data_IF_720800693208
#
_entry.id   IF_720800693208
#
_cell.length_a   1.000
_cell.length_b   1.000
_cell.length_c   1.000
_cell.angle_alpha   90.00
_cell.angle_beta   90.00
_cell.angle_gamma   90.00
#
_symmetry.space_group_name_H-M   'P 1'
#
loop_
_entity.id
_entity.type
_entity.pdbx_description
1 polymer ?
#
# COMPACT_ATOMS: atom_id res chain seq x y z
N UNK A 1 53.60 3.11 43.40
CA UNK A 1 54.24 3.75 41.74
C UNK A 1 53.73 2.52 40.53
N UNK A 2 53.26 2.16 39.56
CA UNK A 2 52.44 3.18 39.15
C UNK A 2 51.22 2.35 38.27
N UNK A 3 49.87 2.08 38.05
CA UNK A 3 49.09 3.12 37.20
C UNK A 3 49.48 2.45 36.03
N UNK A 4 48.23 2.52 35.12
CA UNK A 4 47.65 2.91 33.64
C UNK A 4 47.27 1.18 33.32
N UNK A 5 46.29 0.98 32.96
CA UNK A 5 44.93 2.10 32.50
C UNK A 5 43.40 1.16 32.19
N UNK A 6 42.61 1.00 33.11
CA UNK A 6 41.27 0.47 33.16
C UNK A 6 40.37 1.25 31.87
N UNK A 7 40.22 1.30 30.98
CA UNK A 7 39.77 2.20 29.62
C UNK A 7 38.09 1.19 29.94
N UNK A 8 37.55 0.92 30.60
CA UNK A 8 36.28 0.80 30.81
C UNK A 8 35.09 1.82 30.24
N UNK A 9 34.76 2.54 29.72
CA UNK A 9 34.14 3.43 29.33
C UNK A 9 32.81 2.76 29.68
N UNK A 10 32.53 3.17 31.33
CA UNK A 10 30.99 2.45 31.79
C UNK A 10 30.05 4.42 31.34
N UNK A 11 29.22 3.94 30.63
CA UNK A 11 28.33 5.09 29.95
C UNK A 11 26.64 4.56 31.19
N UNK A 12 26.04 5.58 31.52
CA UNK A 12 25.31 5.32 32.76
C UNK A 12 23.89 4.06 31.93
N UNK A 13 24.07 2.96 32.63
CA UNK A 13 22.71 1.96 32.17
C UNK A 13 21.18 2.99 32.88
N UNK A 14 21.08 4.00 32.39
CA UNK A 14 20.10 4.77 32.60
C UNK A 14 18.81 4.09 31.56
N UNK A 15 17.67 3.26 32.01
CA UNK A 15 16.43 2.67 31.19
C UNK A 15 15.86 4.06 30.13
N UNK A 16 16.02 4.97 30.42
CA UNK A 16 16.08 5.93 29.23
C UNK A 16 16.83 6.46 28.35
N UNK A 17 18.19 6.63 28.60
CA UNK A 17 19.12 6.17 27.67
C UNK A 17 19.05 4.87 27.08
N UNK A 18 18.71 3.72 26.98
CA UNK A 18 18.57 2.48 26.57
C UNK A 18 17.44 2.88 25.62
N UNK A 19 15.95 3.38 26.01
CA UNK A 19 14.80 3.76 24.97
C UNK A 19 15.50 4.58 23.99
N UNK A 20 16.25 5.91 24.00
CA UNK A 20 16.56 6.66 22.90
C UNK A 20 17.37 6.53 21.87
N UNK A 21 18.30 5.03 22.47
CA UNK A 21 19.19 4.14 21.46
C UNK A 21 18.02 3.46 20.67
N UNK A 22 17.28 2.60 21.58
CA UNK A 22 16.61 1.85 20.78
C UNK A 22 15.17 2.81 19.58
N UNK A 23 15.27 3.71 20.24
CA UNK A 23 14.18 4.30 18.72
C UNK A 23 15.13 5.41 18.04
N UNK A 24 16.01 5.72 18.27
CA UNK A 24 17.05 5.93 17.24
C UNK A 24 17.69 5.04 15.92
N UNK A 25 17.81 3.81 16.80
CA UNK A 25 18.37 2.61 15.78
C UNK A 25 16.72 2.50 14.52
N UNK A 26 15.56 2.18 15.31
CA UNK A 26 14.05 1.55 14.97
C UNK A 26 14.06 2.79 13.77
N UNK A 27 14.11 4.39 13.99
CA UNK A 27 14.00 5.24 13.56
C UNK A 27 15.21 5.71 12.09
N UNK A 28 16.13 4.56 12.22
CA UNK A 28 16.91 4.99 11.25
C UNK A 28 16.57 4.17 10.23
N UNK A 29 16.10 2.48 10.76
CA UNK A 29 15.44 1.39 10.04
C UNK A 29 14.05 1.39 9.33
N UNK A 30 14.08 1.96 7.93
CA UNK A 30 12.83 1.41 7.64
C UNK A 30 11.85 0.76 7.47
N UNK A 31 12.61 -0.32 7.70
CA UNK A 31 12.05 -2.19 7.15
C UNK A 31 12.03 -2.66 8.31
N UNK A 32 12.31 -1.87 9.25
CA UNK A 32 11.76 -2.99 11.14
C UNK A 32 12.91 -3.45 11.25
N UNK A 33 13.16 -3.81 12.48
CA UNK A 33 14.36 -4.47 12.98
C UNK A 33 13.57 -5.12 13.94
N UNK A 34 14.53 -6.39 13.93
CA UNK A 34 14.33 -7.47 15.08
C UNK A 34 14.79 -7.56 16.34
N UNK A 35 14.55 -7.86 17.32
CA UNK A 35 14.75 -7.92 18.68
C UNK A 35 16.53 -8.63 18.48
N UNK A 36 16.59 -9.52 17.84
CA UNK A 36 18.28 -9.71 18.04
C UNK A 36 19.13 -9.29 16.88
N UNK A 37 18.64 -8.41 15.66
CA UNK A 37 19.45 -7.12 15.63
C UNK A 37 19.86 -6.02 16.35
N UNK A 38 18.52 -5.93 17.22
CA UNK A 38 19.05 -4.91 18.30
C UNK A 38 20.15 -5.04 19.08
N UNK A 39 20.30 -6.52 19.89
CA UNK A 39 20.84 -6.87 20.16
C UNK A 39 22.60 -6.75 19.48
N UNK A 40 22.64 -7.52 18.22
CA UNK A 40 23.50 -7.12 17.60
C UNK A 40 24.25 -5.26 17.77
N UNK A 41 23.42 -4.47 17.67
CA UNK A 41 23.90 -3.03 17.47
C UNK A 41 24.40 -2.89 18.57
N UNK A 42 23.41 -3.29 19.90
CA UNK A 42 23.91 -2.63 21.51
C UNK A 42 24.54 -3.81 22.07
N UNK A 43 25.43 -4.68 21.70
CA UNK A 43 26.07 -5.54 22.58
C UNK A 43 26.68 -5.49 24.09
N UNK A 44 26.21 -4.13 24.13
CA UNK A 44 26.79 -3.81 25.74
C UNK A 44 25.21 -3.79 26.71
N UNK A 45 24.27 -4.60 26.38
CA UNK A 45 22.72 -4.05 27.06
C UNK A 45 22.07 -5.49 27.10
N UNK A 46 21.78 -5.66 28.69
CA UNK A 46 21.06 -7.12 28.76
C UNK A 46 20.05 -7.49 27.87
N UNK A 47 19.55 -8.72 27.21
CA UNK A 47 18.45 -9.36 27.18
C UNK A 47 16.87 -8.37 27.73
N UNK A 48 17.21 -8.85 28.85
CA UNK A 48 16.01 -7.89 30.15
C UNK A 48 15.98 -6.51 30.16
N UNK A 49 17.17 -5.87 30.33
CA UNK A 49 17.23 -4.31 30.00
C UNK A 49 16.38 -4.19 28.33
N UNK A 50 16.84 -4.43 27.51
CA UNK A 50 16.53 -4.22 25.71
C UNK A 50 15.04 -4.27 25.76
N UNK A 51 14.67 -5.95 26.81
CA UNK A 51 12.64 -5.79 26.51
C UNK A 51 12.30 -5.21 27.45
N UNK A 52 12.54 -4.96 28.58
CA UNK A 52 12.31 -3.47 29.02
C UNK A 52 12.10 -2.51 28.88
N UNK A 53 13.24 -1.78 27.81
CA UNK A 53 12.74 -0.80 26.77
C UNK A 53 11.99 -0.58 25.74
N UNK A 54 12.15 -1.68 24.62
CA UNK A 54 11.12 -2.40 24.09
C UNK A 54 9.52 -1.84 24.41
N UNK A 55 9.26 -2.98 25.57
CA UNK A 55 8.27 -2.81 26.33
C UNK A 55 7.41 -1.26 26.89
N UNK A 56 8.63 -0.45 27.10
CA UNK A 56 7.88 1.15 27.15
C UNK A 56 8.05 1.63 26.52
N UNK A 57 8.83 1.38 25.35
CA UNK A 57 8.40 1.99 23.83
C UNK A 57 7.40 1.86 23.26
N UNK A 58 7.10 0.77 23.67
CA UNK A 58 5.37 0.14 23.21
C UNK A 58 4.32 0.90 23.90
N UNK A 59 4.55 0.97 25.38
CA UNK A 59 3.56 1.73 25.78
C UNK A 59 3.44 2.94 26.08
N UNK A 60 4.58 3.52 25.73
CA UNK A 60 4.45 5.32 25.59
C UNK A 60 4.01 5.44 24.09
N UNK A 61 4.06 4.38 22.73
CA UNK A 61 3.42 4.58 21.74
C UNK A 61 4.72 5.24 21.09
N UNK A 62 5.68 4.92 21.01
CA UNK A 62 7.07 5.86 20.11
C UNK A 62 7.50 4.42 19.40
N UNK A 63 7.46 3.42 19.62
CA UNK A 63 7.54 2.33 18.31
C UNK A 63 6.14 1.06 18.26
N UNK A 64 6.17 0.68 17.70
CA UNK A 64 4.90 -0.12 17.02
C UNK A 64 5.77 -1.55 16.48
N UNK A 65 4.91 -2.70 16.92
CA UNK A 65 5.62 -3.69 16.58
C UNK A 65 4.69 -4.38 15.49
N UNK A 66 5.34 -5.25 14.28
CA UNK A 66 4.63 -6.08 13.32
C UNK A 66 5.35 -7.24 13.40
N UNK A 67 4.53 -8.78 13.47
CA UNK A 67 4.64 -9.81 13.13
C UNK A 67 4.99 -9.96 11.52
N UNK A 68 6.38 -10.43 11.51
CA UNK A 68 6.61 -10.81 9.95
C UNK A 68 5.89 -12.47 9.77
N UNK A 69 5.23 -12.55 9.56
CA UNK A 69 4.54 -14.11 8.54
C UNK A 69 5.66 -14.81 8.05
N UNK A 70 6.35 -14.37 7.64
CA UNK A 70 7.22 -15.15 6.66
C UNK A 70 8.27 -16.26 7.38
N UNK A 71 9.14 -14.89 8.68
CA UNK A 71 10.11 -15.60 9.21
C UNK A 71 9.39 -15.94 10.80
N UNK A 72 8.32 -15.53 10.91
CA UNK A 72 7.66 -15.61 12.92
C UNK A 72 8.53 -14.68 13.11
N UNK A 73 9.08 -13.73 12.50
CA UNK A 73 9.93 -12.61 13.82
C UNK A 73 8.79 -11.41 13.57
N UNK A 74 9.32 -10.39 15.24
CA UNK A 74 8.73 -9.96 15.75
C UNK A 74 9.92 -8.63 15.50
N UNK A 75 8.97 -7.25 14.11
CA UNK A 75 9.95 -6.13 13.78
C UNK A 75 9.39 -5.53 14.30
N UNK A 76 10.09 -3.86 15.21
CA UNK A 76 9.78 -3.33 15.48
C UNK A 76 10.64 -2.04 14.56
N UNK A 77 9.41 -1.22 14.41
CA UNK A 77 9.37 0.47 13.63
C UNK A 77 8.99 1.73 14.93
N UNK A 78 9.95 2.46 14.51
CA UNK A 78 9.58 4.20 15.43
C UNK A 78 8.56 4.34 14.59
N UNK A 79 7.73 4.82 15.28
CA UNK A 79 6.67 6.33 14.36
C UNK A 79 7.60 7.32 14.36
N UNK A 80 6.85 7.42 13.21
CA UNK A 80 7.00 9.16 12.84
C UNK A 80 5.68 10.09 13.93
N UNK A 81 5.56 11.38 14.18
CA UNK A 81 5.26 11.67 15.15
C UNK A 81 3.50 11.52 14.51
N UNK A 82 3.24 11.98 13.20
CA UNK A 82 1.76 11.81 12.16
C UNK A 82 1.55 10.66 12.05
N UNK A 83 2.32 9.37 12.03
CA UNK A 83 1.79 7.94 12.49
C UNK A 83 1.61 7.75 14.00
N UNK A 84 2.31 8.13 14.69
CA UNK A 84 2.03 8.08 16.09
C UNK A 84 0.61 8.75 16.69
N UNK A 85 0.18 9.79 16.29
CA UNK A 85 -0.68 10.50 16.39
C UNK A 85 -2.35 9.55 16.04
N UNK A 86 -1.93 8.98 14.31
CA UNK A 86 -2.91 8.10 14.07
C UNK A 86 -3.20 6.84 14.58
N UNK A 87 -2.00 6.27 15.24
CA UNK A 87 -1.98 4.76 15.44
C UNK A 87 -2.25 4.85 16.88
N UNK A 88 -2.29 5.86 17.86
CA UNK A 88 -2.63 6.37 18.92
C UNK A 88 -3.74 5.21 19.90
N UNK A 89 -3.50 4.61 20.78
CA UNK A 89 -4.96 3.82 21.14
C UNK A 89 -5.59 3.01 20.24
N UNK A 90 -4.87 2.06 19.27
CA UNK A 90 -4.93 1.42 18.57
C UNK A 90 -4.39 0.25 19.70
N UNK A 91 -5.44 -0.91 19.62
CA UNK A 91 -4.95 -2.49 20.16
C UNK A 91 -4.07 -3.16 19.43
N UNK A 92 -3.99 -4.62 20.20
CA UNK A 92 -3.02 -5.30 19.29
C UNK A 92 -4.13 -6.11 18.26
N UNK A 93 -5.33 -6.36 18.24
CA UNK A 93 -6.24 -6.84 17.14
C UNK A 93 -6.34 -5.66 16.05
N UNK A 94 -6.20 -4.24 16.19
CA UNK A 94 -6.42 -2.96 15.12
C UNK A 94 -5.15 -3.32 14.63
N UNK A 95 -3.99 -3.46 15.35
CA UNK A 95 -2.66 -3.54 14.65
C UNK A 95 -2.82 -4.64 13.42
N UNK A 96 -2.89 -6.11 14.08
CA UNK A 96 -2.97 -7.37 13.00
C UNK A 96 -3.67 -7.11 11.89
N UNK A 97 -4.65 -6.48 11.82
CA UNK A 97 -5.59 -6.40 10.79
C UNK A 97 -4.77 -5.10 9.65
N UNK A 98 -4.81 -4.03 10.39
CA UNK A 98 -3.66 -3.04 9.90
C UNK A 98 -2.23 -3.54 8.71
N UNK A 99 -1.67 -4.81 9.51
CA UNK A 99 -0.87 -5.45 8.79
C UNK A 99 -0.98 -6.29 7.68
N UNK A 100 -2.04 -7.19 8.07
CA UNK A 100 -2.83 -7.99 7.25
C UNK A 100 -2.88 -7.18 5.72
N UNK A 101 -3.87 -5.78 5.91
CA UNK A 101 -3.91 -5.12 5.00
C UNK A 101 -3.18 -4.36 4.76
N UNK A 102 -1.91 -3.95 5.24
CA UNK A 102 -0.58 -3.52 4.81
C UNK A 102 0.07 -4.54 4.07
N UNK A 103 0.49 -6.31 4.43
CA UNK A 103 0.76 -7.07 3.40
C UNK A 103 -0.01 -7.28 2.09
N UNK A 104 -1.00 -6.94 1.59
CA UNK A 104 -1.94 -7.15 0.21
C UNK A 104 -1.74 -5.67 -0.86
N UNK A 105 -1.26 -4.91 -0.16
CA UNK A 105 -0.85 -3.96 -0.74
C UNK A 105 -1.75 -2.89 -1.63
N UNK A 106 -1.45 -2.82 -3.27
CA UNK A 106 -2.43 -3.29 -4.59
C UNK A 106 -3.92 -3.84 -4.61
N UNK A 107 -3.84 -4.98 -4.14
CA UNK A 107 -4.48 -5.61 -4.26
C UNK A 107 -5.78 -5.64 -3.32
N UNK A 108 -5.47 -5.37 -2.33
CA UNK A 108 -6.51 -5.06 -1.15
C UNK A 108 -7.07 -6.24 -0.72
N UNK A 109 -7.68 -6.58 0.51
CA UNK A 109 -8.29 -7.76 0.83
C UNK A 109 -9.37 -7.39 1.77
N UNK A 110 -10.23 -8.65 1.45
CA UNK A 110 -11.33 -9.01 1.73
C UNK A 110 -11.81 -8.94 3.26
N UNK A 111 -12.92 -8.73 3.25
CA UNK A 111 -13.13 -9.60 5.47
C UNK A 111 -13.10 -10.83 5.48
N UNK A 112 -13.72 -11.85 4.29
CA UNK A 112 -13.58 -12.69 4.80
C UNK A 112 -12.17 -13.72 4.42
N UNK A 113 -11.09 -13.16 4.32
CA UNK A 113 -9.65 -13.22 4.27
C UNK A 113 -9.03 -12.76 5.41
N UNK A 114 -9.63 -11.31 5.63
CA UNK A 114 -9.45 -10.92 7.22
C UNK A 114 -9.43 -12.00 8.35
N UNK A 115 -11.02 -12.60 8.11
CA UNK A 115 -11.79 -13.16 9.20
C UNK A 115 -10.63 -14.31 9.13
N UNK A 116 -10.44 -15.02 7.99
CA UNK A 116 -9.39 -16.39 8.27
C UNK A 116 -7.95 -16.38 8.73
N UNK A 117 -7.31 -15.09 8.35
CA UNK A 117 -5.91 -15.01 8.95
C UNK A 117 -5.60 -14.38 10.09
N UNK A 118 -7.05 -13.55 10.43
CA UNK A 118 -6.69 -12.93 11.74
C UNK A 118 -7.49 -13.47 12.84
N UNK A 119 -8.23 -15.32 12.54
CA UNK A 119 -9.39 -15.51 13.67
C UNK A 119 -10.11 -14.63 14.55
N UNK A 120 -10.11 -13.33 14.24
CA UNK A 120 -11.32 -12.53 14.44
C UNK A 120 -13.16 -12.95 13.64
N UNK A 121 -14.03 -12.17 15.20
CA UNK A 121 -15.54 -12.17 14.24
C UNK A 121 -15.74 -11.21 13.30
N UNK A 122 -16.28 -11.49 12.52
CA UNK A 122 -16.66 -10.51 11.40
C UNK A 122 -17.35 -8.74 12.14
N UNK A 123 -18.01 -9.04 13.06
CA UNK A 123 -18.40 -8.14 13.95
C UNK A 123 -17.25 -7.20 14.36
N UNK A 124 -16.22 -7.73 14.81
CA UNK A 124 -15.17 -7.17 15.49
C UNK A 124 -14.04 -6.24 14.54
N UNK A 125 -14.01 -7.52 13.34
CA UNK A 125 -12.98 -6.52 12.28
C UNK A 125 -14.04 -5.35 11.59
N UNK A 126 -15.58 -5.59 11.17
CA UNK A 126 -15.80 -4.24 10.98
C UNK A 126 -16.04 -3.24 11.87
N UNK A 127 -15.98 -3.43 13.08
CA UNK A 127 -15.49 -2.08 14.10
C UNK A 127 -14.06 -1.72 13.99
N UNK A 128 -13.00 -2.66 13.60
CA UNK A 128 -11.69 -2.19 13.79
C UNK A 128 -11.38 -1.89 12.24
N UNK A 129 -12.26 -2.02 11.22
CA UNK A 129 -12.19 -1.42 9.73
C UNK A 129 -12.97 -0.09 9.98
N UNK A 130 -13.55 0.20 10.42
CA UNK A 130 -14.46 1.39 10.40
C UNK A 130 -13.42 2.49 11.60
N UNK A 131 -12.76 1.84 12.45
CA UNK A 131 -11.87 2.77 13.45
C UNK A 131 -11.01 2.94 12.81
N UNK A 132 -10.04 2.42 11.64
CA UNK A 132 -8.82 2.65 11.18
C UNK A 132 -9.32 3.45 9.84
N UNK A 133 -10.58 3.39 9.23
CA UNK A 133 -10.87 4.25 8.11
C UNK A 133 -11.36 5.93 8.65
N UNK A 134 -11.82 5.77 9.80
CA UNK A 134 -11.95 6.90 10.30
C UNK A 134 -10.92 7.73 10.52
N UNK A 135 -9.45 6.91 10.83
CA UNK A 135 -8.29 7.74 10.88
C UNK A 135 -7.66 7.77 9.72
N UNK A 136 -8.30 7.75 8.38
CA UNK A 136 -7.82 7.55 7.47
C UNK A 136 -6.41 6.66 7.27
N UNK A 137 -6.21 5.56 8.09
CA UNK A 137 -5.58 4.86 7.35
C UNK A 137 -5.54 3.42 6.80
N UNK A 138 -6.85 3.40 6.42
CA UNK A 138 -7.08 2.44 4.83
C UNK A 138 -7.67 3.19 4.54
N UNK A 139 -8.69 2.60 3.17
CA UNK A 139 -9.97 3.17 2.56
C UNK A 139 -10.20 1.76 2.02
N UNK A 140 -11.49 1.70 1.65
CA UNK A 140 -12.53 0.72 0.86
C UNK A 140 -12.29 1.29 -0.31
N UNK A 141 -12.58 0.07 -1.33
CA UNK A 141 -12.47 0.01 -2.08
C UNK A 141 -13.31 -1.22 -3.23
N UNK A 142 -14.26 -0.73 -4.20
CA UNK A 142 -14.70 -2.06 -4.99
C UNK A 142 -14.35 -2.72 -5.86
N UNK A 143 -13.94 -4.11 -6.05
CA UNK A 143 -13.70 -4.67 -7.16
C UNK A 143 -14.25 -4.93 -7.93
N UNK A 144 -13.93 -4.42 -9.19
CA UNK A 144 -14.87 -4.66 -10.44
C UNK A 144 -14.56 -5.73 -10.92
N UNK A 145 -13.25 -6.32 -11.12
CA UNK A 145 -13.37 -8.17 -11.30
C UNK A 145 -13.60 -8.68 -10.64
N UNK A 146 -13.75 -8.67 -9.19
CA UNK A 146 -14.42 -9.81 -8.02
C UNK A 146 -15.65 -9.73 -7.91
N UNK A 147 -16.95 -9.45 -9.12
CA UNK A 147 -18.51 -8.92 -8.33
C UNK A 147 -18.66 -7.33 -7.81
N UNK A 148 -18.00 -6.81 -7.92
CA UNK A 148 -17.84 -5.74 -6.46
C UNK A 148 -17.54 -5.56 -5.48
N UNK A 149 -16.84 -6.97 -4.87
CA UNK A 149 -16.63 -6.98 -3.69
C UNK A 149 -16.07 -5.95 -2.90
N UNK A 150 -15.95 -5.48 -1.89
CA UNK A 150 -15.63 -4.32 -0.92
C UNK A 150 -14.60 -4.77 -0.57
N UNK A 151 -13.32 -4.67 -0.89
CA UNK A 151 -11.71 -4.92 -0.73
C UNK A 151 -11.32 -3.36 0.42
N UNK A 152 -10.26 -3.64 1.11
CA UNK A 152 -9.37 -2.66 1.86
C UNK A 152 -8.28 -2.53 1.61
N UNK A 153 -7.95 -1.48 1.83
CA UNK A 153 -6.31 -1.10 1.06
C UNK A 153 -6.34 0.12 1.77
N UNK A 154 -4.56 0.04 1.82
CA UNK A 154 -4.08 1.19 2.41
C UNK A 154 -4.45 2.82 2.15
N UNK A 155 -4.50 3.50 2.50
CA UNK A 155 -4.99 5.03 2.14
C UNK A 155 -4.33 5.94 1.23
N UNK A 156 -2.65 5.80 1.04
CA UNK A 156 -1.64 5.79 0.45
C UNK A 156 -1.47 5.18 -0.86
N UNK A 157 -2.07 4.10 -0.77
CA UNK A 157 -1.84 3.28 -2.22
C UNK A 157 -2.91 3.10 -2.96
N UNK A 158 -2.38 3.82 -3.99
CA UNK A 158 -3.03 3.23 -5.59
C UNK A 158 -3.87 2.18 -5.92
N UNK A 159 -5.30 1.99 -6.59
CA UNK A 159 -5.50 0.71 -6.31
C UNK A 159 -4.98 -0.01 -8.02
N UNK A 160 -5.01 -1.27 -8.15
CA UNK A 160 -4.29 -1.92 -9.14
C UNK A 160 -5.17 -1.67 -10.55
N UNK A 161 -4.88 -0.86 -12.00
CA UNK A 161 -5.73 -0.68 -12.78
C UNK A 161 -6.53 -2.08 -13.49
N UNK A 162 -5.54 -3.37 -13.06
CA UNK A 162 -5.84 -4.51 -13.75
C UNK A 162 -7.29 -5.50 -12.61
N UNK A 163 -7.27 -4.72 -11.71
CA UNK A 163 -8.41 -5.48 -10.88
C UNK A 163 -9.29 -4.43 -10.38
N UNK A 164 -9.64 -3.08 -10.53
CA UNK A 164 -10.37 -2.39 -10.34
C UNK A 164 -11.18 -1.29 -11.12
N UNK A 165 -10.77 -1.78 -12.88
CA UNK A 165 -11.66 -1.31 -13.82
C UNK A 165 -11.37 -1.37 -15.02
N UNK A 166 -9.65 -1.34 -15.20
CA UNK A 166 -8.87 -0.75 -16.48
C UNK A 166 -9.38 0.75 -16.36
N UNK A 167 -8.79 1.90 -17.25
CA UNK A 167 -8.67 3.16 -17.18
C UNK A 167 -9.93 3.70 -17.42
N UNK A 168 -11.45 3.05 -17.69
CA UNK A 168 -12.56 3.70 -17.96
C UNK A 168 -13.14 3.76 -16.65
N UNK A 169 -13.12 3.58 -15.75
CA UNK A 169 -13.61 3.48 -14.55
C UNK A 169 -13.08 4.44 -13.39
N UNK A 170 -14.07 5.87 -13.05
CA UNK A 170 -13.54 6.68 -12.02
C UNK A 170 -14.14 6.60 -10.82
N UNK A 171 -14.02 6.64 -9.09
CA UNK A 171 -14.25 6.18 -8.18
C UNK A 171 -15.10 5.16 -8.05
N UNK A 172 -15.27 3.86 -8.63
CA UNK A 172 -15.88 2.51 -8.93
C UNK A 172 -17.25 2.80 -10.17
N UNK A 173 -17.57 3.76 -10.29
CA UNK A 173 -18.91 3.57 -11.42
C UNK A 173 -17.92 4.52 -13.40
N UNK A 174 -18.41 3.79 -14.34
CA UNK A 174 -18.21 3.94 -15.43
C UNK A 174 -17.79 5.37 -15.64
N UNK A 175 -16.69 5.79 -16.22
CA UNK A 175 -16.91 7.26 -16.41
C UNK A 175 -17.21 7.71 -18.72
N UNK A 176 -18.21 7.30 -18.63
CA UNK A 176 -18.74 7.59 -20.27
C UNK A 176 -18.84 8.94 -20.85
N UNK A 177 -18.16 9.74 -20.04
CA UNK A 177 -17.74 10.93 -20.92
C UNK A 177 -16.46 10.93 -20.82
N UNK A 178 -15.81 10.32 -20.12
CA UNK A 178 -14.05 10.33 -20.26
C UNK A 178 -14.23 9.08 -21.75
N UNK A 179 -14.69 7.72 -21.59
CA UNK A 179 -15.39 7.14 -23.36
C UNK A 179 -15.29 7.61 -23.84
N UNK A 180 -16.60 8.45 -23.87
CA UNK A 180 -16.88 9.41 -25.35
C UNK A 180 -16.15 10.20 -25.65
N UNK A 181 -15.42 11.12 -24.99
CA UNK A 181 -14.50 11.90 -25.48
C UNK A 181 -13.80 11.76 -26.41
N UNK A 182 -12.28 9.94 -25.70
CA UNK A 182 -11.61 9.90 -26.30
C UNK A 182 -12.31 8.87 -27.73
N UNK A 183 -13.00 8.28 -27.50
CA UNK A 183 -13.49 7.62 -28.50
C UNK A 183 -14.03 8.33 -29.90
N UNK A 184 -14.05 9.64 -29.82
CA UNK A 184 -15.02 10.72 -30.61
C UNK A 184 -13.33 11.75 -31.09
N UNK A 185 -12.27 11.35 -30.13
CA UNK A 185 -10.94 11.59 -30.82
C UNK A 185 -10.30 11.02 -31.66
N UNK A 186 -10.57 9.99 -31.16
CA UNK A 186 -9.90 8.83 -31.86
C UNK A 186 -10.72 8.36 -33.03
N UNK A 187 -11.72 8.58 -33.34
CA UNK A 187 -12.56 8.51 -34.12
C UNK A 187 -12.48 9.61 -35.58
N UNK A 188 -12.14 10.72 -35.04
CA UNK A 188 -11.20 12.05 -35.67
C UNK A 188 -10.40 11.82 -36.19
N UNK A 189 -9.34 11.62 -35.23
CA UNK A 189 -8.04 10.97 -36.10
C UNK A 189 -7.99 10.02 -37.24
N UNK A 190 -9.01 8.85 -36.87
CA UNK A 190 -9.09 7.85 -37.98
C UNK A 190 -9.99 8.49 -39.44
N UNK A 191 -10.92 9.52 -39.46
CA UNK A 191 -11.43 10.22 -40.17
C UNK A 191 -10.31 11.01 -41.19
N UNK A 192 -9.36 11.46 -40.69
CA UNK A 192 -7.98 12.31 -40.99
C UNK A 192 -7.00 11.65 -41.62
N UNK A 193 -7.14 10.72 -41.05
CA UNK A 193 -5.68 9.72 -41.62
C UNK A 193 -5.97 8.79 -42.76
N UNK A 194 -7.33 8.37 -42.57
CA UNK A 194 -8.30 7.12 -43.89
C UNK A 194 -7.68 5.50 -43.03
N UNK A 195 -6.78 4.98 -43.22
CA UNK A 195 -6.58 4.15 -42.14
C UNK A 195 -5.46 4.19 -41.60
N UNK A 196 -5.55 3.75 -40.09
CA UNK A 196 -4.67 3.62 -38.85
C UNK A 196 -4.55 2.53 -37.83
N UNK A 197 -3.39 2.47 -37.55
CA UNK A 197 -2.98 1.18 -36.89
C UNK A 197 -3.37 1.06 -35.25
N UNK A 198 -3.47 0.36 -34.47
CA UNK A 198 -4.25 0.60 -33.09
C UNK A 198 -2.87 1.51 -32.25
N UNK A 199 -1.69 0.78 -32.74
CA UNK A 199 -0.17 1.36 -32.12
C UNK A 199 -0.28 2.73 -32.90
N UNK A 200 -0.38 3.43 -33.75
CA UNK A 200 -0.21 5.01 -34.21
C UNK A 200 -1.61 5.66 -33.36
N UNK A 201 -2.87 5.11 -33.16
CA UNK A 201 -3.44 5.40 -32.37
C UNK A 201 -3.34 5.40 -30.63
N UNK A 202 -2.84 4.52 -30.39
CA UNK A 202 -1.87 4.45 -29.08
C UNK A 202 -1.11 5.98 -28.74
N UNK A 203 -0.14 5.85 -29.73
CA UNK A 203 1.10 6.84 -29.67
C UNK A 203 0.29 8.43 -30.10
N UNK A 204 -1.25 8.57 -30.75
CA UNK A 204 -1.70 9.92 -31.17
C UNK A 204 -2.35 10.19 -29.48
N UNK A 205 -2.89 9.14 -28.62
CA UNK A 205 -3.55 10.02 -27.39
C UNK A 205 -2.67 10.08 -26.50
N UNK A 206 -1.29 9.64 -26.38
CA UNK A 206 -0.20 9.58 -25.55
C UNK A 206 0.70 10.86 -25.85
N UNK A 207 0.81 11.67 -27.20
CA UNK A 207 0.93 12.59 -27.55
C UNK A 207 0.05 13.87 -27.48
N UNK A 208 -1.33 13.66 -27.67
CA UNK A 208 -2.31 14.18 -27.24
C UNK A 208 -2.38 14.74 -26.16
N UNK A 209 -2.15 14.32 -25.12
CA UNK A 209 -2.53 14.43 -23.36
C UNK A 209 -3.98 14.16 -23.36
N UNK A 210 -4.38 13.55 -23.44
CA UNK A 210 -6.20 13.93 -23.64
C UNK A 210 -6.64 12.88 -22.58
N UNK A 211 -5.87 11.46 -22.43
CA UNK A 211 -5.92 10.98 -21.41
C UNK A 211 -5.41 11.10 -20.12
N UNK A 212 -6.24 10.99 -19.21
CA UNK A 212 -5.39 11.54 -17.65
C UNK A 212 -4.88 10.24 -16.98
N UNK A 213 -5.32 9.59 -17.69
CA UNK A 213 -4.22 7.78 -17.24
C UNK A 213 -3.92 7.10 -18.60
N UNK A 214 -2.79 6.29 -18.06
CA UNK A 214 -1.63 5.51 -19.09
C UNK A 214 -2.80 4.48 -19.76
N UNK A 215 -3.40 4.64 -20.79
CA UNK A 215 -3.71 3.29 -21.89
C UNK A 215 -2.70 2.58 -22.53
N UNK A 216 -3.16 1.44 -22.36
CA UNK A 216 -2.22 0.26 -23.27
C UNK A 216 -3.04 0.12 -24.43
N UNK A 217 -1.90 -0.83 -25.35
CA UNK A 217 -2.96 -1.29 -26.49
C UNK A 217 -4.06 -1.66 -26.31
N UNK A 218 -4.60 -2.67 -25.62
CA UNK A 218 -5.54 -3.41 -25.33
C UNK A 218 -6.48 -2.44 -24.66
N UNK A 219 -6.22 -1.43 -23.92
CA UNK A 219 -7.12 -0.95 -23.63
C UNK A 219 -7.87 0.24 -25.12
N UNK A 220 -6.74 1.13 -26.29
CA UNK A 220 -7.01 1.17 -27.64
C UNK A 220 -7.77 0.22 -28.40
N UNK A 221 -7.46 -0.72 -28.44
CA UNK A 221 -8.12 -2.22 -28.82
C UNK A 221 -9.62 -1.90 -28.88
N UNK A 222 -10.29 -1.85 -27.61
CA UNK A 222 -11.23 -2.10 -26.67
C UNK A 222 -12.42 -0.61 -27.43
N UNK A 223 -11.69 0.48 -27.56
CA UNK A 223 -12.07 2.13 -27.91
C UNK A 223 -12.57 1.76 -29.85
N UNK A 224 -11.65 1.06 -30.43
CA UNK A 224 -11.52 0.53 -31.48
C UNK A 224 -12.83 -0.21 -32.27
N UNK A 225 -12.94 -1.63 -31.21
CA UNK A 225 -13.79 -2.62 -31.30
C UNK A 225 -15.14 -2.05 -31.01
N UNK A 226 -15.34 -0.59 -29.93
CA UNK A 226 -16.66 -0.20 -29.18
C UNK A 226 -17.05 0.41 -30.88
N UNK A 227 -16.08 1.12 -31.68
CA UNK A 227 -16.51 2.14 -32.76
C UNK A 227 -16.76 1.28 -33.82
N UNK A 228 -16.10 0.00 -34.20
CA UNK A 228 -16.84 -0.81 -34.89
C UNK A 228 -17.99 -1.10 -34.87
N UNK A 229 -18.09 -1.76 -33.60
CA UNK A 229 -19.89 -2.36 -32.90
C UNK A 229 -20.89 -0.88 -33.42
N UNK A 230 -20.48 0.37 -33.11
CA UNK A 230 -21.10 1.12 -33.01
C UNK A 230 -21.31 1.55 -34.98
N UNK A 231 -20.60 0.75 -35.37
CA UNK A 231 -20.44 1.15 -37.29
C UNK A 231 -19.68 2.27 -37.71
N UNK A 232 -19.22 3.02 -36.88
CA UNK A 232 -18.12 4.22 -37.42
C UNK A 232 -16.94 3.90 -38.03
N UNK A 233 -16.59 2.90 -38.10
CA UNK A 233 -15.10 2.58 -38.55
C UNK A 233 -15.47 0.76 -38.92
N UNK A 234 -14.74 0.52 -39.98
CA UNK A 234 -14.41 -1.06 -40.27
C UNK A 234 -13.32 -1.27 -40.55
N UNK A 235 -12.97 -2.73 -39.65
CA UNK A 235 -11.54 -3.08 -39.81
C UNK A 235 -10.54 -3.69 -41.05
N UNK A 236 -9.94 -3.06 -41.84
CA UNK A 236 -9.53 -3.33 -42.93
C UNK A 236 -8.46 -4.52 -42.81
N UNK A 237 -9.28 -5.72 -43.32
CA UNK A 237 -8.44 -6.70 -43.30
C UNK A 237 -7.61 -6.71 -44.67
N UNK A 238 -6.45 -6.88 -44.57
CA UNK A 238 -5.57 -6.74 -46.17
C UNK A 238 -5.73 -8.52 -46.12
N UNK A 239 -6.93 -8.33 -46.84
CA UNK A 239 -7.20 -9.25 -47.87
C UNK A 239 -6.48 -9.79 -48.65
N UNK A 240 -4.84 -10.00 -48.90
CA UNK A 240 -4.21 -10.44 -50.44
C UNK A 240 -4.83 -11.24 -51.41
#
# INVERSE_FOLDING_TARGET
MDEADAKTNIVPKTPESIQREVYRITAATASGITQGRLLELLPNISVDDLAQAIGRLLSVGKINFFIDNELNTMKYYARTEEQAAKFQGLGKEEMTIYQLIKEEGRMGIWIRNLRIRSGLTDIRIRKILSTLESRKLIKAVKSITAKSRKMYMLSELEPDPSHYGGPWYTDSEFDDEFFKVLSDSCYRYICKCGSVSAESLCMYIKQTNISRVELSLDNVVTIINTLIYDGLVEEVTEKG
#
